data_IF_405440421482
#
_entry.id   IF_405440421482
#
_cell.length_a   1.000
_cell.length_b   1.000
_cell.length_c   1.000
_cell.angle_alpha   90.00
_cell.angle_beta   90.00
_cell.angle_gamma   90.00
#
_symmetry.space_group_name_H-M   'P 1'
#
loop_
_entity.id
_entity.type
_entity.pdbx_description
1 polymer ?
#
# COMPACT_ATOMS: atom_id res chain seq x y z
N UNK A 1 0.20 -3.92 -7.54
CA UNK A 1 -0.23 -2.17 -7.21
C UNK A 1 -1.04 -1.85 -5.93
N UNK A 2 -1.08 -0.61 -5.39
CA UNK A 2 -2.44 -0.53 -3.91
C UNK A 2 -2.36 0.90 -4.35
N UNK A 3 -3.73 1.26 -4.02
CA UNK A 3 -4.59 2.23 -4.31
C UNK A 3 -5.55 2.62 -3.00
N UNK A 4 -5.32 3.88 -2.56
CA UNK A 4 -6.00 4.27 -1.95
C UNK A 4 -6.78 5.63 -1.57
N UNK A 5 -7.81 6.01 -0.86
CA UNK A 5 -8.59 6.74 -1.44
C UNK A 5 -7.70 8.58 -1.54
N UNK A 6 -6.87 8.71 -0.52
CA UNK A 6 -5.78 9.83 -0.59
C UNK A 6 -4.45 9.57 -0.38
N UNK A 7 -3.71 10.83 -0.36
CA UNK A 7 -2.72 10.39 0.35
C UNK A 7 -2.12 10.50 1.18
N UNK A 8 -2.50 11.21 2.19
CA UNK A 8 -2.70 10.42 3.98
C UNK A 8 -2.69 9.33 3.95
N UNK A 9 -3.80 8.54 3.42
CA UNK A 9 -3.98 7.29 3.77
C UNK A 9 -2.50 6.65 2.97
N UNK A 10 -2.48 6.79 2.11
CA UNK A 10 -1.45 6.18 1.39
C UNK A 10 0.05 5.75 2.49
N UNK A 11 0.71 7.42 3.06
CA UNK A 11 1.78 7.65 3.58
C UNK A 11 1.29 6.85 4.84
N UNK A 12 0.06 6.85 5.30
CA UNK A 12 0.33 5.70 6.61
C UNK A 12 -0.15 4.39 6.33
N UNK A 13 -0.35 3.52 5.25
CA UNK A 13 -0.07 2.24 4.91
C UNK A 13 0.92 2.06 4.99
N UNK A 14 1.94 2.99 3.74
CA UNK A 14 3.50 2.33 3.93
C UNK A 14 3.63 2.74 5.47
N UNK A 15 3.69 3.25 6.33
CA UNK A 15 4.36 3.29 7.43
C UNK A 15 4.11 2.03 8.29
N UNK A 16 2.94 1.87 8.48
CA UNK A 16 2.43 0.74 9.15
C UNK A 16 2.89 -0.51 8.55
N UNK A 17 3.23 -0.32 7.06
CA UNK A 17 3.74 -1.90 6.81
C UNK A 17 4.89 -1.74 6.57
N UNK A 18 5.58 -0.95 6.81
CA UNK A 18 6.60 -0.72 6.43
C UNK A 18 7.74 -0.53 4.94
N UNK A 19 6.73 -0.82 4.51
CA UNK A 19 6.87 -1.06 2.77
C UNK A 19 7.20 0.27 1.93
N UNK A 20 7.36 1.35 2.62
CA UNK A 20 7.96 2.85 1.76
C UNK A 20 9.18 2.50 1.05
N UNK A 21 10.06 2.11 1.47
CA UNK A 21 11.80 1.53 0.45
C UNK A 21 11.83 0.70 -0.18
N UNK A 22 10.53 -0.05 0.00
CA UNK A 22 10.27 -1.55 -1.24
C UNK A 22 9.25 -0.38 -2.63
N UNK A 23 8.75 0.72 -2.27
CA UNK A 23 7.97 0.63 -3.57
C UNK A 23 8.78 1.43 -4.73
N UNK A 24 8.10 0.60 -5.96
CA UNK A 24 8.93 0.61 -6.93
C UNK A 24 8.90 1.76 -7.82
N UNK A 25 7.67 2.13 -7.70
CA UNK A 25 6.99 3.63 -8.74
C UNK A 25 5.95 3.94 -7.72
N UNK A 26 5.55 5.61 -7.76
CA UNK A 26 4.94 6.06 -7.59
C UNK A 26 3.35 6.67 -8.71
N UNK A 27 2.81 6.11 -9.24
CA UNK A 27 1.56 6.77 -9.94
C UNK A 27 1.35 7.59 -9.79
N UNK A 28 1.00 7.92 -8.53
CA UNK A 28 0.16 9.14 -8.06
C UNK A 28 0.44 8.96 -6.54
N UNK A 29 -0.12 10.20 -6.07
CA UNK A 29 0.37 10.64 -4.50
C UNK A 29 -0.70 9.54 -3.49
N UNK A 30 -1.65 8.66 -4.28
CA UNK A 30 -2.34 7.66 -3.61
C UNK A 30 -2.17 6.44 -4.16
N UNK A 31 -1.55 6.55 -4.86
CA UNK A 31 -1.22 5.13 -5.85
C UNK A 31 0.49 4.43 -5.64
N UNK A 32 0.65 3.10 -5.50
CA UNK A 32 2.32 2.80 -5.27
C UNK A 32 2.08 1.38 -5.81
N UNK A 33 3.56 1.30 -6.54
CA UNK A 33 3.59 -0.23 -7.14
C UNK A 33 4.12 -0.77 -6.32
N UNK A 34 4.29 -2.19 -6.09
CA UNK A 34 4.97 -3.10 -5.59
C UNK A 34 5.31 -4.33 -5.99
N UNK A 35 6.55 -4.95 -5.42
CA UNK A 35 6.24 -6.26 -5.79
C UNK A 35 5.02 -7.00 -5.15
N UNK A 36 5.04 -8.43 -6.17
CA UNK A 36 3.47 -8.79 -5.35
C UNK A 36 3.56 -9.53 -4.31
N UNK A 37 4.79 -10.01 -3.94
CA UNK A 37 4.91 -10.24 -2.48
C UNK A 37 4.62 -9.46 -1.67
N UNK A 38 5.65 -7.52 -1.88
CA UNK A 38 5.12 -6.52 -0.53
C UNK A 38 3.25 -6.52 -0.60
N UNK A 39 2.61 -6.58 -1.85
CA UNK A 39 1.25 -6.03 -1.76
C UNK A 39 0.54 -6.88 -1.00
N UNK A 40 1.10 -8.59 -1.29
CA UNK A 40 0.46 -9.06 -0.73
C UNK A 40 0.93 -9.04 1.17
N UNK A 41 1.74 -8.78 1.30
CA UNK A 41 2.22 -8.37 2.94
C UNK A 41 1.02 -7.24 3.36
N UNK A 42 1.48 -5.97 2.70
CA UNK A 42 0.60 -4.51 2.86
C UNK A 42 -0.61 -5.20 3.18
N UNK A 43 -1.14 -6.00 1.95
CA UNK A 43 -2.86 -6.70 2.10
C UNK A 43 -2.91 -7.17 3.09
N UNK A 44 -2.58 -8.41 3.77
CA UNK A 44 -2.88 -8.88 5.33
C UNK A 44 -2.07 -8.23 6.43
N UNK A 45 -1.38 -7.07 6.52
CA UNK A 45 -1.45 -6.52 7.88
C UNK A 45 -2.58 -5.45 7.99
N UNK A 46 -3.03 -4.77 6.44
CA UNK A 46 -3.86 -3.84 6.52
C UNK A 46 -5.44 -4.60 6.83
N UNK A 47 -5.95 -5.87 6.53
CA UNK A 47 -7.09 -6.43 6.86
C UNK A 47 -6.84 -7.10 8.11
N UNK A 48 -5.87 -6.95 9.03
CA UNK A 48 -5.91 -7.02 10.47
C UNK A 48 -6.16 -5.64 11.00
N UNK A 49 -5.94 -4.89 10.45
CA UNK A 49 -6.22 -3.18 11.37
C UNK A 49 -7.99 -2.76 10.45
N UNK A 50 -8.56 -3.70 9.93
CA UNK A 50 -9.49 -3.53 9.39
C UNK A 50 -9.91 -2.15 8.37
N UNK A 51 -8.46 -2.00 7.64
CA UNK A 51 -8.46 -1.26 6.63
C UNK A 51 -8.30 -1.79 5.68
N UNK A 52 -8.96 -1.48 4.21
CA UNK A 52 -9.31 -2.12 2.74
C UNK A 52 -8.54 -1.26 2.05
N UNK A 53 -7.28 -1.52 0.91
CA UNK A 53 -6.75 -0.80 0.32
C UNK A 53 -7.54 -1.91 -1.09
N UNK A 54 -7.46 -0.97 -2.19
CA UNK A 54 -7.69 -1.52 -3.64
C UNK A 54 -6.27 -2.39 -3.75
N UNK A 55 -6.20 -3.35 -3.63
CA UNK A 55 -4.56 -4.12 -4.45
C UNK A 55 -5.32 -4.53 -6.06
N UNK A 56 -4.44 -4.15 -6.78
CA UNK A 56 -4.25 -4.77 -8.17
C UNK A 56 -3.11 -5.48 -8.25
N UNK A 57 -3.25 -7.08 -9.00
CA UNK A 57 -2.50 -7.59 -9.56
C UNK A 57 -1.91 -7.42 -10.79
#
# INVERSE_FOLDING_TARGET
MIETSDEATMNEVLAITRLEPRVLVRLAPNVAVLEREDAQTALEELEKRGLHPRVSK
#
